data_IF_554068444165
#
_entry.id   IF_554068444165
#
_cell.length_a   1.000
_cell.length_b   1.000
_cell.length_c   1.000
_cell.angle_alpha   90.00
_cell.angle_beta   90.00
_cell.angle_gamma   90.00
#
_symmetry.space_group_name_H-M   'P 1'
#
loop_
_entity.id
_entity.type
_entity.pdbx_description
1 polymer ?
#
# COMPACT_ATOMS: atom_id res chain seq x y z
N UNK A 1 16.87 -13.07 7.95
CA UNK A 1 16.73 -11.87 6.90
C UNK A 1 16.15 -11.16 7.27
N UNK A 2 16.29 -9.86 6.77
CA UNK A 2 15.63 -8.26 7.16
C UNK A 2 14.28 -8.41 6.93
N UNK A 3 13.74 -9.19 5.96
CA UNK A 3 12.62 -8.98 5.33
C UNK A 3 11.85 -10.30 5.96
N UNK A 4 10.55 -9.86 6.63
CA UNK A 4 9.38 -10.38 6.46
C UNK A 4 8.35 -10.53 6.22
N UNK A 5 7.33 -11.79 5.69
CA UNK A 5 6.20 -11.49 5.51
C UNK A 5 5.40 -11.55 7.31
N UNK A 6 4.40 -11.19 7.25
CA UNK A 6 4.07 -11.05 8.72
C UNK A 6 2.89 -11.87 8.78
N UNK A 7 2.54 -12.46 7.62
CA UNK A 7 1.66 -13.42 7.45
C UNK A 7 1.76 -15.11 7.98
N UNK A 8 3.64 -15.13 7.61
CA UNK A 8 4.28 -16.20 7.95
C UNK A 8 5.01 -16.27 9.27
N UNK A 9 4.81 -14.92 9.99
CA UNK A 9 5.22 -15.34 11.33
C UNK A 9 4.45 -15.61 12.54
N UNK A 10 4.95 -15.96 13.59
CA UNK A 10 4.30 -16.70 14.71
C UNK A 10 4.38 -15.09 15.83
N UNK A 11 3.66 -14.67 16.74
CA UNK A 11 3.43 -13.68 17.43
C UNK A 11 4.77 -12.92 18.06
N UNK A 12 5.81 -14.53 18.34
CA UNK A 12 6.83 -14.43 19.16
C UNK A 12 7.85 -13.91 18.48
N UNK A 13 8.01 -14.45 17.11
CA UNK A 13 8.93 -13.65 16.01
C UNK A 13 8.60 -12.54 15.99
N UNK A 14 7.24 -12.11 15.63
CA UNK A 14 7.66 -10.49 15.73
C UNK A 14 7.39 -10.16 16.98
N UNK A 15 7.52 -10.05 17.89
CA UNK A 15 8.03 -9.62 19.56
C UNK A 15 9.56 -9.36 19.33
N UNK A 16 10.27 -10.68 18.74
CA UNK A 16 11.73 -10.64 18.89
C UNK A 16 12.68 -9.84 17.17
N UNK A 17 11.69 -9.05 16.81
CA UNK A 17 12.19 -8.31 15.58
C UNK A 17 12.56 -6.86 16.13
N UNK A 18 13.46 -6.15 15.73
CA UNK A 18 13.96 -5.06 15.91
C UNK A 18 12.58 -3.80 15.45
N UNK A 19 11.47 -3.80 15.83
CA UNK A 19 10.11 -2.72 15.75
C UNK A 19 10.58 -1.51 15.82
N UNK A 20 11.33 -1.07 16.21
CA UNK A 20 11.79 0.90 16.73
C UNK A 20 12.26 1.18 15.05
N UNK A 21 13.20 -0.37 14.76
CA UNK A 21 13.68 0.19 13.34
C UNK A 21 13.39 -0.48 11.86
N UNK A 22 11.54 -0.73 12.33
CA UNK A 22 10.91 -1.24 11.71
C UNK A 22 10.32 -0.32 10.38
N UNK A 23 9.85 -0.99 8.93
CA UNK A 23 9.44 0.05 8.04
C UNK A 23 8.25 -1.54 8.01
N UNK A 24 6.75 -1.50 8.07
CA UNK A 24 6.01 -1.98 7.62
C UNK A 24 5.23 -1.65 6.40
N UNK A 25 5.23 -2.79 5.20
CA UNK A 25 4.83 -2.05 3.76
C UNK A 25 3.40 -3.34 3.83
N UNK A 26 2.62 -2.03 3.01
CA UNK A 26 1.12 -2.60 3.18
C UNK A 26 1.01 -2.80 1.66
N UNK A 27 1.20 -3.61 1.11
CA UNK A 27 0.49 -4.34 -0.43
C UNK A 27 -0.96 -3.51 -0.78
N UNK A 28 -1.44 -3.02 -1.21
CA UNK A 28 -2.62 -2.39 -1.81
C UNK A 28 -3.27 -2.23 -3.08
N UNK A 29 -4.48 -3.22 -3.21
CA UNK A 29 -5.14 -3.41 -4.42
C UNK A 29 -6.33 -3.39 -4.28
N UNK A 30 -6.80 -4.01 -5.94
CA UNK A 30 -8.49 -4.35 -5.65
C UNK A 30 -8.74 -5.69 -6.44
N UNK A 31 -10.15 -6.39 -6.14
CA UNK A 31 -10.30 -6.62 -7.02
C UNK A 31 -11.33 -6.22 -7.99
N UNK A 32 -10.72 -6.14 -9.33
CA UNK A 32 -11.22 -5.23 -10.58
C UNK A 32 -11.39 -6.15 -12.12
N UNK A 33 -11.79 -5.69 -12.69
CA UNK A 33 -11.46 -6.20 -13.99
C UNK A 33 -10.61 -5.22 -14.58
N UNK A 34 -9.42 -6.25 -15.36
CA UNK A 34 -8.41 -5.98 -16.02
C UNK A 34 -8.88 -6.63 -17.45
N UNK A 35 -9.75 -6.17 -18.03
CA UNK A 35 -10.43 -6.73 -19.57
C UNK A 35 -9.99 -9.02 -19.16
N UNK A 36 -10.32 -8.89 -20.66
CA UNK A 36 -10.67 -10.60 -20.99
C UNK A 36 -9.23 -11.36 -20.94
N UNK A 37 -7.91 -10.59 -20.31
CA UNK A 37 -6.56 -11.53 -20.07
C UNK A 37 -5.95 -11.21 -19.22
N UNK A 38 -6.65 -10.59 -17.86
CA UNK A 38 -5.56 -10.57 -16.75
C UNK A 38 -6.63 -11.05 -15.61
N UNK A 39 -6.34 -11.99 -14.43
CA UNK A 39 -6.71 -12.00 -13.28
C UNK A 39 -7.43 -10.57 -12.19
N UNK A 40 -8.55 -11.24 -11.46
CA UNK A 40 -8.98 -10.08 -11.02
C UNK A 40 -8.16 -9.47 -9.86
N UNK A 41 -7.63 -10.38 -9.75
CA UNK A 41 -6.59 -10.04 -8.79
C UNK A 41 -5.09 -9.12 -9.10
N UNK A 42 -5.25 -8.37 -9.92
CA UNK A 42 -4.44 -8.00 -10.95
C UNK A 42 -3.56 -6.51 -10.01
N UNK A 43 -3.73 -5.96 -9.49
CA UNK A 43 -3.40 -5.07 -8.56
C UNK A 43 -2.97 -5.69 -7.42
N UNK A 44 -3.38 -6.27 -6.84
CA UNK A 44 -2.76 -7.19 -5.69
C UNK A 44 -1.72 -8.02 -6.13
N UNK A 45 -1.61 -8.56 -7.13
CA UNK A 45 -0.33 -9.36 -7.30
C UNK A 45 0.55 -8.12 -7.79
N UNK A 46 0.49 -7.33 -8.15
CA UNK A 46 1.44 -5.93 -8.62
C UNK A 46 1.83 -5.43 -7.52
N UNK A 47 0.92 -5.37 -6.38
CA UNK A 47 1.38 -4.35 -5.16
C UNK A 47 2.30 -5.30 -4.41
N UNK A 48 1.77 -6.74 -4.10
CA UNK A 48 2.72 -7.28 -3.39
C UNK A 48 4.29 -7.32 -4.16
N UNK A 49 4.31 -7.55 -5.47
CA UNK A 49 5.82 -7.89 -6.03
C UNK A 49 6.57 -6.31 -5.73
N UNK A 50 5.72 -5.21 -5.87
CA UNK A 50 6.21 -4.32 -5.55
C UNK A 50 6.79 -4.15 -4.23
N UNK A 51 6.01 -4.38 -3.07
CA UNK A 51 6.26 -4.61 -1.77
C UNK A 51 7.60 -5.22 -1.62
N UNK A 52 7.75 -6.58 -1.74
CA UNK A 52 8.71 -7.41 -2.12
C UNK A 52 9.80 -7.02 -2.61
N UNK A 53 9.73 -6.21 -3.67
CA UNK A 53 11.17 -5.42 -4.26
C UNK A 53 11.47 -4.03 -3.62
N UNK A 54 10.45 -3.56 -3.24
CA UNK A 54 10.92 -2.17 -2.38
C UNK A 54 11.83 -2.91 -0.96
N UNK A 55 11.29 -3.72 -0.05
CA UNK A 55 11.64 -4.52 1.07
C UNK A 55 12.92 -5.08 1.25
N UNK A 56 13.28 -6.08 -0.27
CA UNK A 56 14.68 -6.43 -0.25
C UNK A 56 15.76 -5.14 -0.44
N UNK A 57 15.36 -3.63 -1.11
CA UNK A 57 16.13 -2.53 -0.75
C UNK A 57 16.35 -1.54 0.35
N UNK A 58 15.02 -1.68 1.20
CA UNK A 58 15.21 -1.37 2.78
C UNK A 58 15.86 -2.38 3.37
N UNK A 59 16.25 -3.33 3.57
CA UNK A 59 16.67 -4.47 4.18
C UNK A 59 18.08 -4.25 4.30
N UNK A 60 18.88 -3.85 2.60
CA UNK A 60 19.71 -3.47 1.96
C UNK A 60 20.43 -2.54 2.76
N UNK A 61 19.55 -1.55 3.20
CA UNK A 61 20.09 -0.27 3.91
C UNK A 61 20.16 -0.51 5.65
N UNK A 62 19.81 -1.72 6.07
CA UNK A 62 19.87 -2.39 7.34
C UNK A 62 18.60 -2.16 8.21
N UNK A 63 17.62 -1.79 7.82
CA UNK A 63 16.34 -1.90 8.13
C UNK A 63 15.30 -3.26 8.14
N UNK A 64 14.63 -3.19 9.46
CA UNK A 64 13.64 -4.70 9.63
C UNK A 64 12.48 -4.36 8.95
N UNK A 65 12.45 -4.83 8.17
CA UNK A 65 10.95 -4.90 6.91
C UNK A 65 10.32 -6.02 7.44
N UNK A 66 9.16 -5.24 7.34
CA UNK A 66 7.55 -6.21 7.81
C UNK A 66 6.48 -5.53 6.10
N UNK A 67 5.88 -7.15 5.46
CA UNK A 67 5.35 -6.77 4.46
C UNK A 67 3.86 -7.71 5.31
N UNK A 68 2.95 -6.55 4.96
CA UNK A 68 1.82 -7.07 5.64
C UNK A 68 1.16 -8.04 4.82
N UNK A 69 -0.07 -8.73 5.26
CA UNK A 69 -0.91 -9.11 4.19
C UNK A 69 -2.02 -8.24 3.69
N UNK A 70 -1.68 -7.61 2.27
CA UNK A 70 -2.32 -7.24 1.12
C UNK A 70 -4.09 -6.97 1.94
N UNK A 71 -4.20 -5.87 1.15
CA UNK A 71 -5.49 -5.33 0.90
C UNK A 71 -6.19 -5.62 -0.28
N UNK A 72 -7.17 -6.54 -0.33
CA UNK A 72 -7.46 -6.89 -1.39
C UNK A 72 -9.14 -6.27 -1.78
N UNK A 73 -10.03 -5.56 -1.06
CA UNK A 73 -11.25 -4.73 -1.19
C UNK A 73 -10.86 -3.20 -1.43
N UNK A 74 -10.99 -2.38 -2.14
CA UNK A 74 -10.31 -1.18 -1.99
C UNK A 74 -12.13 -0.29 -2.90
N UNK A 75 -12.09 0.69 -2.92
CA UNK A 75 -12.77 1.73 -3.75
C UNK A 75 -12.38 1.51 -5.19
N UNK A 76 -13.32 0.68 -5.96
CA UNK A 76 -13.57 0.41 -7.61
C UNK A 76 -14.37 0.67 -7.95
N UNK A 77 -15.19 1.90 -7.62
CA UNK A 77 -15.89 2.72 -8.30
C UNK A 77 -16.15 3.13 -9.77
N UNK A 78 -14.72 3.28 -10.58
CA UNK A 78 -14.77 3.32 -12.32
C UNK A 78 -14.99 2.13 -12.65
N UNK A 79 -14.96 0.52 -12.21
CA UNK A 79 -14.98 -0.74 -12.41
C UNK A 79 -16.38 -1.33 -12.02
N UNK A 80 -17.39 -0.50 -11.29
CA UNK A 80 -18.11 -1.32 -11.10
C UNK A 80 -18.79 -2.25 -11.66
N UNK A 81 -19.31 -1.76 -12.95
CA UNK A 81 -20.15 -2.12 -13.99
C UNK A 81 -19.63 -3.57 -14.67
N UNK A 82 -18.42 -4.59 -14.50
CA UNK A 82 -17.65 -5.03 -14.92
C UNK A 82 -17.93 -6.02 -13.76
N UNK A 83 -18.31 -7.32 -14.07
CA UNK A 83 -18.41 -8.63 -13.03
C UNK A 83 -17.40 -8.98 -12.48
N UNK A 84 -17.89 -9.10 -11.68
CA UNK A 84 -16.23 -9.61 -10.25
C UNK A 84 -15.55 -8.18 -9.83
N UNK A 85 -15.86 -7.53 -10.32
CA UNK A 85 -15.32 -5.96 -9.52
C UNK A 85 -15.59 -5.54 -8.26
N UNK A 86 -15.16 -6.03 -7.08
CA UNK A 86 -16.12 -5.69 -5.89
C UNK A 86 -15.04 -4.60 -5.06
N UNK A 87 -16.14 -3.33 -5.04
CA UNK A 87 -15.37 -2.00 -4.18
C UNK A 87 -15.91 -1.85 -3.34
N UNK A 88 -15.27 -1.27 -2.59
CA UNK A 88 -15.75 -0.54 -0.91
C UNK A 88 -15.75 0.27 -1.13
N UNK A 89 -16.35 1.68 -0.05
CA UNK A 89 -16.16 2.65 0.67
C UNK A 89 -14.72 3.08 0.30
N UNK A 90 -14.47 4.34 -0.27
CA UNK A 90 -13.11 5.44 -0.53
C UNK A 90 -12.63 5.33 1.20
N UNK A 91 -13.81 5.72 2.24
CA UNK A 91 -14.08 6.39 3.83
C UNK A 91 -13.46 4.72 4.01
N UNK A 92 -14.05 3.87 3.89
CA UNK A 92 -13.62 2.44 4.75
C UNK A 92 -12.36 2.42 3.86
N UNK A 93 -11.67 2.27 2.92
CA UNK A 93 -10.41 2.39 2.91
C UNK A 93 -9.43 3.16 3.69
N UNK A 94 -9.92 4.75 4.00
CA UNK A 94 -9.25 5.35 4.53
C UNK A 94 -8.78 5.09 6.38
N UNK A 95 -10.28 4.43 7.03
CA UNK A 95 -10.03 4.21 8.34
C UNK A 95 -9.14 2.97 8.47
N UNK A 96 -9.52 2.04 7.67
CA UNK A 96 -8.98 0.54 7.55
C UNK A 96 -7.50 0.57 7.80
N UNK A 97 -6.66 1.94 6.75
CA UNK A 97 -5.47 2.05 6.81
C UNK A 97 -5.16 2.87 8.29
N UNK A 98 -5.61 3.56 8.47
CA UNK A 98 -5.45 4.32 10.03
C UNK A 98 -5.38 3.55 11.04
N UNK A 99 -6.63 2.83 10.95
CA UNK A 99 -6.58 1.73 12.20
C UNK A 99 -5.56 0.71 11.93
N UNK A 100 -5.04 0.13 11.25
CA UNK A 100 -4.22 -0.71 10.89
C UNK A 100 -2.84 0.24 11.56
N UNK A 101 -2.36 1.46 10.54
CA UNK A 101 -1.17 2.18 11.19
C UNK A 101 -1.12 2.58 12.64
N UNK A 102 -2.60 2.21 13.46
CA UNK A 102 -2.31 2.84 14.42
C UNK A 102 -1.65 1.45 15.79
N UNK A 103 -2.85 0.69 14.73
CA UNK A 103 -2.21 -0.69 16.10
C UNK A 103 -0.87 -1.13 15.83
N UNK A 104 -0.04 -0.52 14.29
CA UNK A 104 1.43 -1.01 14.43
C UNK A 104 2.23 -0.27 15.31
N UNK A 105 1.85 1.22 15.58
CA UNK A 105 2.42 2.09 16.05
C UNK A 105 2.23 1.58 17.62
N UNK A 106 1.12 1.17 18.22
CA UNK A 106 1.35 0.49 19.22
C UNK A 106 1.82 -0.47 19.77
N UNK A 107 2.52 -1.20 18.22
CA UNK A 107 3.57 -2.11 18.80
C UNK A 107 4.80 -1.54 18.56
N UNK A 108 5.01 -0.12 18.12
CA UNK A 108 6.15 0.32 18.57
C UNK A 108 7.10 0.32 17.06
N UNK A 109 6.26 -0.07 15.67
CA UNK A 109 6.33 0.62 14.47
C UNK A 109 5.52 1.68 14.14
N UNK A 110 6.71 2.95 13.75
CA UNK A 110 6.45 4.11 13.44
C UNK A 110 6.68 4.30 11.95
N UNK A 111 6.35 3.45 11.10
CA UNK A 111 6.49 3.57 9.79
C UNK A 111 5.82 2.58 8.97
N UNK A 112 4.63 3.06 8.33
CA UNK A 112 3.63 2.37 7.61
C UNK A 112 4.19 3.24 5.56
N UNK A 113 4.78 1.98 5.15
CA UNK A 113 4.80 2.47 3.43
C UNK A 113 4.04 1.64 3.00
N UNK A 114 2.87 2.29 1.71
CA UNK A 114 1.98 1.70 1.07
C UNK A 114 2.38 1.22 -0.83
N UNK A 115 2.39 0.01 -0.69
CA UNK A 115 2.73 -0.44 -1.89
C UNK A 115 1.21 -0.82 -2.92
N UNK A 116 1.03 0.94 -3.57
CA UNK A 116 -0.31 1.14 -4.58
C UNK A 116 -0.39 0.50 -5.36
N UNK A 117 -0.98 -0.42 -5.96
CA UNK A 117 -0.94 -0.81 -7.65
C UNK A 117 -2.80 -0.39 -8.22
N UNK A 118 -3.32 0.06 -7.96
CA UNK A 118 -4.94 0.36 -8.34
C UNK A 118 -5.19 1.82 -8.25
N UNK A 119 -5.94 2.14 -9.33
CA UNK A 119 -5.65 3.76 -9.69
C UNK A 119 -6.84 4.46 -10.00
N UNK A 120 -8.06 3.42 -9.47
CA UNK A 120 -9.21 4.09 -9.44
C UNK A 120 -9.12 6.00 -8.58
N UNK A 121 -9.88 7.15 -9.01
CA UNK A 121 -9.82 8.18 -8.56
C UNK A 121 -10.32 8.21 -6.87
N UNK A 122 -10.94 7.64 -6.52
CA UNK A 122 -11.48 8.01 -5.13
C UNK A 122 -10.63 6.94 -4.11
N UNK A 123 -9.94 5.79 -4.40
CA UNK A 123 -9.04 5.18 -4.05
C UNK A 123 -8.01 5.70 -3.74
N UNK A 124 -7.34 6.59 -5.09
CA UNK A 124 -6.29 7.39 -4.89
C UNK A 124 -6.20 8.41 -3.87
N UNK A 125 -7.48 9.29 -4.05
CA UNK A 125 -7.82 10.31 -2.61
C UNK A 125 -7.81 9.64 -1.31
N UNK A 126 -8.66 8.78 -1.12
CA UNK A 126 -8.22 8.15 0.02
C UNK A 126 -6.78 7.24 0.81
N UNK A 127 -6.06 7.03 0.19
CA UNK A 127 -4.53 6.53 0.12
C UNK A 127 -3.91 7.91 0.70
N UNK A 128 -4.28 9.19 -0.04
CA UNK A 128 -3.60 10.45 0.24
C UNK A 128 -4.38 10.96 1.64
N UNK A 129 -5.55 11.00 1.55
CA UNK A 129 -5.99 11.55 3.09
C UNK A 129 -5.56 10.57 4.12
N UNK A 130 -5.08 9.07 3.96
CA UNK A 130 -4.63 8.11 4.76
C UNK A 130 -3.35 9.22 5.40
N UNK A 131 -2.21 9.32 4.36
CA UNK A 131 -1.36 9.69 4.57
C UNK A 131 -1.04 11.06 5.33
N UNK A 132 -1.91 12.08 4.80
CA UNK A 132 -2.07 13.18 5.88
C UNK A 132 -2.69 13.07 7.42
N UNK A 133 -3.38 12.61 7.31
CA UNK A 133 -4.46 12.31 8.79
C UNK A 133 -3.54 11.33 9.54
N UNK A 134 -2.68 10.58 9.86
CA UNK A 134 -2.58 9.37 10.26
C UNK A 134 -1.87 10.45 11.78
N UNK A 135 -2.21 8.91 12.87
CA UNK A 135 -2.05 9.33 14.28
C UNK A 135 -0.88 9.99 14.05
N UNK A 136 -0.67 10.92 16.11
CA UNK A 136 0.47 11.23 15.91
C UNK A 136 1.71 10.49 16.06
N UNK A 137 3.32 10.94 15.72
CA UNK A 137 4.42 9.72 15.66
C UNK A 137 3.99 8.44 14.89
N UNK A 138 2.85 8.26 13.76
CA UNK A 138 2.96 7.23 12.73
C UNK A 138 3.22 7.75 11.28
N UNK A 139 4.33 8.00 10.87
CA UNK A 139 4.79 8.07 9.43
C UNK A 139 4.08 7.21 8.80
N UNK A 140 3.31 7.83 7.85
CA UNK A 140 2.47 6.96 6.70
C UNK A 140 3.22 7.52 5.32
N UNK A 141 3.35 7.10 4.11
CA UNK A 141 4.37 6.74 2.98
C UNK A 141 3.41 6.54 1.95
N UNK A 142 3.21 6.92 0.73
CA UNK A 142 2.78 6.24 -0.10
C UNK A 142 3.34 6.15 -1.63
N UNK A 143 3.48 5.28 -2.28
CA UNK A 143 4.03 5.23 -3.28
C UNK A 143 3.26 5.63 -4.70
N UNK A 144 3.00 7.08 -4.87
CA UNK A 144 2.14 7.80 -6.06
C UNK A 144 2.63 7.18 -7.21
N UNK A 145 2.16 6.42 -7.86
CA UNK A 145 2.45 6.19 -9.15
C UNK A 145 2.11 7.14 -10.12
N UNK A 146 1.07 8.03 -9.66
CA UNK A 146 0.48 8.86 -10.66
C UNK A 146 1.15 10.28 -10.44
N UNK A 147 2.19 10.48 -9.36
CA UNK A 147 3.17 11.51 -9.84
C UNK A 147 4.63 11.51 -9.76
N UNK A 148 4.52 10.26 -10.99
CA UNK A 148 5.90 9.70 -11.32
C UNK A 148 7.04 11.33 -10.72
N UNK A 149 8.25 10.83 -10.27
CA UNK A 149 9.10 12.00 -10.38
C UNK A 149 9.73 12.77 -11.49
N UNK A 150 9.44 11.81 -12.40
CA UNK A 150 10.09 11.99 -13.87
C UNK A 150 8.98 12.59 -14.69
N UNK A 151 7.44 12.48 -14.58
CA UNK A 151 6.61 13.35 -14.51
C UNK A 151 7.14 14.88 -14.78
N UNK A 152 7.64 15.19 -13.50
CA UNK A 152 8.41 16.66 -13.02
C UNK A 152 9.24 17.26 -14.33
N UNK A 153 9.72 16.28 -15.04
CA UNK A 153 10.32 16.62 -16.22
C UNK A 153 10.05 16.54 -17.59
N UNK A 154 9.11 16.28 -17.67
CA UNK A 154 8.72 16.20 -18.95
C UNK A 154 7.41 17.53 -18.99
N UNK A 155 7.26 17.98 -20.36
CA UNK A 155 6.99 19.31 -20.73
C UNK A 155 5.11 19.28 -19.80
N UNK A 156 4.78 20.14 -20.15
CA UNK A 156 3.58 20.57 -19.25
C UNK A 156 2.17 19.99 -19.74
N UNK A 157 2.48 19.57 -21.21
CA UNK A 157 1.43 18.59 -21.28
C UNK A 157 1.13 17.52 -20.87
N UNK A 158 2.41 16.93 -20.61
CA UNK A 158 2.07 15.25 -20.14
C UNK A 158 2.33 15.08 -18.43
N UNK A 159 2.25 16.70 -17.90
CA UNK A 159 1.88 16.98 -16.37
C UNK A 159 0.55 17.02 -16.23
N UNK A 160 -0.26 17.31 -17.08
CA UNK A 160 -1.77 17.36 -16.85
C UNK A 160 -2.72 16.19 -17.17
N UNK A 161 -2.21 15.49 -18.09
CA UNK A 161 -2.50 14.42 -18.33
C UNK A 161 -3.77 14.66 -19.50
N UNK A 162 -3.34 14.90 -20.66
CA UNK A 162 -3.67 15.48 -21.36
C UNK A 162 -3.52 14.41 -22.43
#
# INVERSE_FOLDING_TARGET
MPVHRLSDMTWEEVRDTDRRNAVAILPVGAVEAHGPHLPLGTDVIIAEAMAKAGAQKLANDGLTVLILPPIWYTSAAFADAFPGTIGVGADTVRKLIHEIGAALLAQGVSTLAIANAHLDPEHIVALREATHAGPDGLRIVLLDLTRPSVARRLTSEFQTGA
#
